data_IF_174913996381
#
_entry.id   IF_174913996381
#
_cell.length_a   1.000
_cell.length_b   1.000
_cell.length_c   1.000
_cell.angle_alpha   90.00
_cell.angle_beta   90.00
_cell.angle_gamma   90.00
#
_symmetry.space_group_name_H-M   'P 1'
#
loop_
_entity.id
_entity.type
_entity.pdbx_description
1 polymer ?
#
# COMPACT_ATOMS: atom_id res chain seq x y z
N UNK A 1 -4.95 -23.99 -17.49
CA UNK A 1 -5.87 -24.33 -16.35
C UNK A 1 -5.06 -24.95 -15.33
N UNK A 2 -4.36 -25.77 -15.62
CA UNK A 2 -3.53 -26.67 -14.51
C UNK A 2 -2.90 -25.89 -13.46
N UNK A 3 -2.03 -25.31 -13.76
CA UNK A 3 -1.13 -24.52 -12.70
C UNK A 3 -1.42 -23.65 -12.10
N UNK A 4 -2.70 -22.40 -12.32
CA UNK A 4 -2.96 -21.32 -11.61
C UNK A 4 -4.45 -22.24 -11.18
N UNK A 5 -5.34 -23.12 -11.17
CA UNK A 5 -6.17 -23.66 -10.77
C UNK A 5 -6.44 -23.44 -9.24
N UNK A 6 -5.33 -24.39 -8.88
CA UNK A 6 -5.02 -24.52 -7.03
C UNK A 6 -5.13 -23.45 -6.63
N UNK A 7 -4.01 -22.66 -6.72
CA UNK A 7 -3.52 -21.02 -6.54
C UNK A 7 -5.09 -20.62 -5.98
N UNK A 8 -5.91 -20.05 -7.66
CA UNK A 8 -7.37 -19.26 -7.48
C UNK A 8 -8.08 -20.01 -6.84
N UNK A 9 -8.14 -21.38 -6.33
CA UNK A 9 -8.96 -22.09 -5.28
C UNK A 9 -8.49 -21.80 -3.74
N UNK A 10 -7.70 -21.86 -3.48
CA UNK A 10 -6.93 -21.41 -2.11
C UNK A 10 -6.76 -20.10 -2.02
N UNK A 11 -6.30 -19.44 -2.81
CA UNK A 11 -6.33 -17.81 -2.57
C UNK A 11 -7.73 -17.06 -2.20
N UNK A 12 -8.67 -17.94 -3.07
CA UNK A 12 -10.35 -17.31 -3.09
C UNK A 12 -10.55 -17.51 -1.51
N UNK A 13 -10.21 -18.74 -0.80
CA UNK A 13 -10.67 -19.44 0.45
C UNK A 13 -10.46 -18.68 1.67
N UNK A 14 -9.29 -18.53 1.15
CA UNK A 14 -8.43 -17.60 2.62
C UNK A 14 -8.59 -15.91 1.98
N UNK A 15 -9.01 -15.33 0.86
CA UNK A 15 -9.47 -13.87 1.04
C UNK A 15 -10.92 -14.12 1.57
N UNK A 16 -11.79 -14.96 1.24
CA UNK A 16 -13.34 -14.74 1.16
C UNK A 16 -13.95 -15.18 2.29
N UNK A 17 -12.80 -16.18 3.14
CA UNK A 17 -14.03 -17.31 4.07
C UNK A 17 -12.40 -17.21 5.39
N UNK A 18 -11.16 -17.19 5.20
CA UNK A 18 -9.84 -17.29 6.34
C UNK A 18 -9.17 -16.25 7.01
N UNK A 19 -8.94 -15.30 5.87
CA UNK A 19 -8.48 -14.27 6.45
C UNK A 19 -8.43 -13.36 8.03
N UNK A 20 -7.97 -13.50 8.59
CA UNK A 20 -8.28 -13.05 10.22
C UNK A 20 -8.10 -11.61 9.88
N UNK A 21 -9.69 -11.01 9.86
CA UNK A 21 -9.94 -9.17 9.43
C UNK A 21 -9.39 -8.62 11.11
N UNK A 22 -9.10 -8.99 12.13
CA UNK A 22 -8.94 -8.34 13.35
C UNK A 22 -6.86 -7.79 13.07
N UNK A 23 -5.99 -9.38 12.56
CA UNK A 23 -4.94 -8.93 12.35
C UNK A 23 -5.08 -7.95 11.56
N UNK A 24 -5.74 -8.48 10.52
CA UNK A 24 -5.59 -7.54 9.10
C UNK A 24 -5.96 -6.04 9.69
N UNK A 25 -6.68 -5.37 10.59
CA UNK A 25 -6.99 -4.10 10.53
C UNK A 25 -5.67 -3.46 11.54
N UNK A 26 -5.26 -4.54 12.30
CA UNK A 26 -3.56 -3.55 12.98
C UNK A 26 -2.50 -3.67 12.01
N UNK A 27 -2.54 -4.80 11.07
CA UNK A 27 -1.90 -4.62 10.51
C UNK A 27 -1.71 -3.13 9.39
N UNK A 28 -2.70 -3.03 8.55
CA UNK A 28 -3.41 -1.84 8.33
C UNK A 28 -2.43 -0.30 8.86
N UNK A 29 -2.91 -0.59 10.04
CA UNK A 29 -2.63 1.29 10.96
C UNK A 29 -1.03 0.57 11.17
N UNK A 30 -0.22 -0.52 11.42
CA UNK A 30 1.09 -0.53 11.20
C UNK A 30 1.40 0.24 10.32
N UNK A 31 1.14 -0.52 9.20
CA UNK A 31 1.85 -0.12 7.91
C UNK A 31 1.50 1.51 7.36
N UNK A 32 0.73 1.56 7.40
CA UNK A 32 -0.11 3.46 7.64
C UNK A 32 1.44 3.94 8.35
N UNK A 33 1.02 4.07 9.58
CA UNK A 33 1.67 4.64 10.83
C UNK A 33 3.46 4.34 10.04
N UNK A 34 3.85 3.40 10.36
CA UNK A 34 4.70 3.18 10.00
C UNK A 34 5.75 3.91 8.53
N UNK A 35 4.88 3.85 7.25
CA UNK A 35 4.74 4.77 6.07
C UNK A 35 4.87 6.07 6.43
N UNK A 36 4.42 6.42 6.73
CA UNK A 36 4.31 7.67 7.42
C UNK A 36 5.41 8.22 8.14
N UNK A 37 6.10 7.39 9.29
CA UNK A 37 7.48 7.70 9.52
C UNK A 37 8.62 7.85 8.67
N UNK A 38 8.69 6.88 8.07
CA UNK A 38 9.66 6.82 6.88
C UNK A 38 9.39 7.88 5.87
N UNK A 39 8.48 8.84 5.47
CA UNK A 39 8.11 9.96 4.86
C UNK A 39 8.96 11.03 5.72
N UNK A 40 8.67 11.33 6.79
CA UNK A 40 9.13 11.86 7.71
C UNK A 40 11.30 11.96 7.76
N UNK A 41 11.30 10.98 7.48
CA UNK A 41 12.81 10.34 8.18
C UNK A 41 13.45 10.58 6.51
N UNK A 42 13.25 10.79 5.63
CA UNK A 42 13.42 11.42 4.14
C UNK A 42 13.32 9.95 3.45
N UNK A 43 12.67 9.16 3.70
CA UNK A 43 12.82 7.37 2.96
C UNK A 43 11.76 6.83 2.34
N UNK A 44 11.45 7.41 1.73
CA UNK A 44 10.22 7.45 0.14
C UNK A 44 10.43 6.52 -0.28
N UNK A 45 11.53 5.42 -0.73
CA UNK A 45 11.32 4.20 -1.39
C UNK A 45 10.83 2.95 -0.02
N UNK A 46 11.19 3.18 1.40
CA UNK A 46 10.67 1.91 2.18
C UNK A 46 9.11 3.00 2.65
N UNK A 47 9.32 3.99 2.62
CA UNK A 47 7.34 4.28 2.33
C UNK A 47 6.50 3.89 1.79
N UNK A 48 7.13 3.64 0.07
CA UNK A 48 6.34 2.96 -0.53
C UNK A 48 5.50 1.75 -0.58
N UNK A 49 6.91 1.07 -0.24
CA UNK A 49 6.42 -0.31 0.09
C UNK A 49 5.57 -0.93 1.52
N UNK A 50 5.87 -0.07 2.66
CA UNK A 50 4.40 0.14 3.69
C UNK A 50 2.97 0.41 2.86
N UNK A 51 3.24 1.25 2.03
CA UNK A 51 1.90 2.21 1.61
C UNK A 51 1.01 1.02 0.83
N UNK A 52 1.71 0.09 -0.31
CA UNK A 52 1.67 -0.56 -0.78
C UNK A 52 1.15 -2.06 -0.30
N UNK A 53 1.99 -2.12 1.18
CA UNK A 53 1.28 -3.33 2.19
C UNK A 53 -0.13 -2.90 2.76
N UNK A 54 -0.26 -1.42 2.65
CA UNK A 54 -1.16 -1.26 3.68
C UNK A 54 -2.49 -1.64 2.91
N UNK A 55 -2.56 -1.02 1.03
CA UNK A 55 -3.24 -1.18 0.05
C UNK A 55 -4.17 -2.10 -0.26
N UNK A 56 -2.84 -3.24 -0.22
CA UNK A 56 -3.14 -4.93 -0.43
C UNK A 56 -3.87 -5.29 1.31
N UNK A 57 -3.95 -4.94 2.16
CA UNK A 57 -4.27 -5.21 3.55
C UNK A 57 -5.92 -4.69 3.17
N UNK A 58 -6.03 -3.46 3.39
CA UNK A 58 -7.17 -3.15 2.64
C UNK A 58 -8.22 -3.59 1.64
N UNK A 59 -7.54 -4.24 0.90
CA UNK A 59 -8.29 -5.19 -0.36
C UNK A 59 -8.46 -6.89 0.22
N UNK A 60 -7.70 -6.96 1.33
CA UNK A 60 -8.31 -8.39 1.69
C UNK A 60 -9.47 -8.38 3.19
N UNK A 61 -9.14 -7.04 3.48
CA UNK A 61 -10.49 -6.44 4.40
C UNK A 61 -12.47 -6.17 3.51
N UNK A 62 -11.56 -5.70 2.19
CA UNK A 62 -12.64 -5.57 1.42
C UNK A 62 -13.29 -6.92 0.84
N UNK A 63 -12.42 -7.71 0.15
CA UNK A 63 -12.98 -8.98 -0.10
C UNK A 63 -13.43 -9.62 1.04
N UNK A 64 -12.97 -9.56 2.71
CA UNK A 64 -14.02 -10.36 3.62
C UNK A 64 -15.15 -9.86 4.12
N UNK A 65 -15.42 -8.42 3.40
CA UNK A 65 -16.30 -8.02 3.56
C UNK A 65 -16.74 -7.15 5.30
N UNK A 66 -15.04 -6.96 6.01
CA UNK A 66 -15.01 -6.94 7.21
C UNK A 66 -15.22 -5.45 7.21
N UNK A 67 -15.50 -4.46 5.98
CA UNK A 67 -15.78 -3.18 6.08
C UNK A 67 -17.24 -2.59 5.50
N UNK A 68 -17.65 -1.68 6.48
CA UNK A 68 -18.86 -1.27 5.55
C UNK A 68 -18.69 -0.15 4.47
N UNK A 69 -19.24 0.22 3.20
CA UNK A 69 -19.33 0.85 2.20
C UNK A 69 -18.95 2.18 3.15
N UNK A 70 -19.22 3.02 3.83
CA UNK A 70 -18.60 3.89 4.72
C UNK A 70 -17.28 4.22 5.10
N UNK A 71 -17.16 3.02 5.49
CA UNK A 71 -15.42 2.49 6.09
C UNK A 71 -14.12 2.47 4.88
N UNK A 72 -15.46 1.74 4.00
CA UNK A 72 -13.81 1.40 2.69
C UNK A 72 -13.93 2.61 2.12
N UNK A 73 -14.65 3.74 1.65
CA UNK A 73 -14.41 5.25 1.75
C UNK A 73 -13.53 5.99 2.41
N UNK A 74 -13.32 5.42 3.76
CA UNK A 74 -12.58 5.96 4.53
C UNK A 74 -10.76 5.09 4.19
N UNK A 75 -10.80 4.16 4.06
CA UNK A 75 -9.38 3.02 3.68
C UNK A 75 -9.51 3.85 2.35
N UNK A 76 -9.88 4.15 1.34
CA UNK A 76 -9.48 4.15 0.29
C UNK A 76 -8.99 5.57 0.33
N UNK A 77 -9.70 6.71 1.12
CA UNK A 77 -8.90 8.00 1.43
C UNK A 77 -7.60 7.88 1.87
N UNK A 78 -7.17 7.39 3.05
CA UNK A 78 -6.37 6.66 3.77
C UNK A 78 -4.80 6.55 2.35
N UNK A 79 -5.35 5.44 2.07
CA UNK A 79 -4.41 5.12 1.22
C UNK A 79 -3.58 6.19 0.26
N UNK A 80 -5.12 6.90 -0.53
CA UNK A 80 -4.37 7.73 -1.70
C UNK A 80 -3.59 9.13 -1.16
N UNK A 81 -4.12 9.48 0.18
CA UNK A 81 -2.83 10.09 0.81
C UNK A 81 -2.00 10.17 0.85
N UNK A 82 -1.44 8.60 1.77
CA UNK A 82 -0.28 7.97 1.66
C UNK A 82 0.62 7.57 1.08
N UNK A 83 -0.07 7.44 -0.26
CA UNK A 83 0.30 7.47 -2.33
C UNK A 83 0.91 8.66 -2.40
N UNK A 84 0.04 9.62 -1.90
CA UNK A 84 0.38 11.08 -2.37
C UNK A 84 1.69 11.47 -1.51
N UNK A 85 1.87 11.64 -0.69
CA UNK A 85 3.14 11.91 0.15
C UNK A 85 4.32 11.60 -0.23
N UNK A 86 3.92 10.04 -0.09
CA UNK A 86 5.06 9.34 -0.90
C UNK A 86 5.94 9.69 -2.09
N UNK A 87 4.86 10.23 -2.80
CA UNK A 87 5.40 10.56 -4.56
C UNK A 87 5.95 11.98 -3.99
N UNK A 88 5.00 12.99 -3.33
CA UNK A 88 6.01 14.60 -2.76
C UNK A 88 7.07 13.70 -2.66
N UNK A 89 7.35 13.07 -1.16
CA UNK A 89 8.39 12.62 -0.44
C UNK A 89 9.88 11.60 -1.86
N UNK A 90 9.15 11.11 -2.56
CA UNK A 90 10.20 10.91 -3.63
C UNK A 90 10.77 11.70 -4.32
N UNK A 91 9.60 12.53 -5.13
CA UNK A 91 9.97 13.72 -5.93
C UNK A 91 11.38 15.01 -5.15
N UNK A 92 10.59 14.99 -3.70
CA UNK A 92 11.79 16.42 -3.01
C UNK A 92 12.92 15.79 -3.13
N UNK A 93 13.34 14.32 -2.43
CA UNK A 93 14.61 13.78 -2.90
C UNK A 93 14.98 13.13 -3.89
N UNK A 94 14.86 12.98 -4.89
CA UNK A 94 15.20 13.25 -6.31
C UNK A 94 15.77 14.57 -6.87
N UNK A 95 14.98 15.72 -6.28
CA UNK A 95 15.42 17.39 -6.31
C UNK A 95 16.58 17.12 -5.93
N UNK A 96 16.58 16.65 -4.16
CA UNK A 96 17.93 17.02 -3.29
C UNK A 96 19.35 16.12 -3.95
N UNK A 97 19.20 15.32 -4.45
CA UNK A 97 19.90 14.64 -5.54
C UNK A 97 20.39 15.20 -6.76
N UNK A 98 19.50 16.34 -7.25
CA UNK A 98 19.97 16.72 -8.55
C UNK A 98 19.81 15.82 -9.69
N UNK A 99 18.14 15.20 -9.65
CA UNK A 99 17.92 14.24 -10.39
C UNK A 99 18.58 13.20 -11.09
N UNK A 100 19.42 12.35 -10.46
CA UNK A 100 21.11 11.83 -11.59
C UNK A 100 20.10 11.22 -12.86
N UNK A 101 19.07 10.83 -12.77
CA UNK A 101 18.45 9.71 -13.75
C UNK A 101 18.13 10.51 -14.66
N UNK A 102 17.77 11.97 -14.86
CA UNK A 102 17.52 12.72 -16.07
C UNK A 102 18.88 13.00 -16.76
N UNK A 103 18.60 12.46 -17.94
CA UNK A 103 19.67 12.33 -18.96
C UNK A 103 20.21 13.90 -19.05
N UNK A 104 20.99 14.51 -19.02
CA UNK A 104 21.62 16.07 -19.19
C UNK A 104 21.75 15.86 -20.49
N UNK A 105 20.88 16.79 -21.39
CA UNK A 105 21.03 16.94 -22.29
C UNK A 105 19.89 16.02 -23.23
N UNK A 106 18.66 15.50 -23.11
CA UNK A 106 17.73 15.18 -23.99
C UNK A 106 16.98 16.58 -24.22
N UNK A 107 17.05 17.32 -25.21
CA UNK A 107 16.94 18.74 -25.74
C UNK A 107 16.21 17.67 -27.27
#
# INVERSE_FOLDING_TARGET
GDVFHQNEVEMSAYNFEHADTEALFGWFDHCERESQRMIEAGLPLPAYELMLKASHTFNLLDARSAISVTERQRFILRVRSLARAVAEAYYARRESLGFPMLRQGAR
#
